data_IF_624874712712
#
_entry.id   IF_624874712712
#
_cell.length_a   1.000
_cell.length_b   1.000
_cell.length_c   1.000
_cell.angle_alpha   90.00
_cell.angle_beta   90.00
_cell.angle_gamma   90.00
#
_symmetry.space_group_name_H-M   'P 1'
#
loop_
_entity.id
_entity.type
_entity.pdbx_description
1 polymer ?
#
# COMPACT_ATOMS: atom_id res chain seq x y z
N UNK A 1 -4.60 -3.87 24.16
CA UNK A 1 -3.93 -4.72 23.14
C UNK A 1 -4.95 -4.59 21.77
N UNK A 2 -4.48 -4.05 20.78
CA UNK A 2 -5.36 -4.04 19.53
C UNK A 2 -5.45 -5.50 18.91
N UNK A 3 -6.69 -5.24 18.16
CA UNK A 3 -7.42 -6.42 17.43
C UNK A 3 -6.12 -7.42 16.64
N UNK A 4 -5.96 -6.32 15.54
CA UNK A 4 -4.97 -6.56 14.58
C UNK A 4 -3.70 -5.62 14.67
N UNK A 5 -2.72 -5.80 16.35
CA UNK A 5 -1.87 -5.93 16.63
C UNK A 5 -0.90 -6.98 15.71
N UNK A 6 -1.74 -7.88 15.23
CA UNK A 6 -0.42 -9.05 14.96
C UNK A 6 -0.33 -9.00 13.69
N UNK A 7 -0.49 -8.17 12.66
CA UNK A 7 -0.67 -8.55 11.40
C UNK A 7 -0.03 -6.78 10.48
N UNK A 8 0.91 -7.47 9.51
CA UNK A 8 1.48 -6.92 8.76
C UNK A 8 1.34 -6.71 7.40
N UNK A 9 0.93 -5.31 7.15
CA UNK A 9 0.54 -4.82 6.09
C UNK A 9 0.58 -4.46 5.08
N UNK A 10 0.98 -4.42 4.10
CA UNK A 10 1.66 -3.77 2.62
C UNK A 10 0.48 -2.70 2.30
N UNK A 11 1.01 -1.40 2.05
CA UNK A 11 0.09 -0.78 1.17
C UNK A 11 0.15 0.10 0.17
N UNK A 12 0.19 -0.15 -1.10
CA UNK A 12 0.61 0.17 -2.44
C UNK A 12 0.00 1.25 -3.06
N UNK A 13 -1.52 1.42 -2.17
CA UNK A 13 -3.02 2.57 -2.79
C UNK A 13 -2.41 3.82 -3.02
N UNK A 14 -2.81 4.34 -3.46
CA UNK A 14 -3.41 5.71 -4.08
C UNK A 14 -4.73 6.24 -3.86
N UNK A 15 -4.92 7.42 -3.58
CA UNK A 15 -5.45 8.24 -3.32
C UNK A 15 -6.92 7.61 -2.43
N UNK A 16 -8.48 7.52 -2.72
CA UNK A 16 -9.34 7.32 -1.53
C UNK A 16 -9.61 5.69 -1.13
N UNK A 17 -9.83 5.18 -2.03
CA UNK A 17 -10.35 4.10 -1.43
C UNK A 17 -9.52 2.12 -1.14
N UNK A 18 -8.33 2.69 -1.53
CA UNK A 18 -7.09 1.96 -1.22
C UNK A 18 -6.52 2.32 0.57
N UNK A 19 -6.12 3.75 0.34
CA UNK A 19 -5.93 4.61 1.64
C UNK A 19 -6.93 4.42 2.63
N UNK A 20 -7.89 4.32 2.77
CA UNK A 20 -9.33 4.27 3.57
C UNK A 20 -9.58 2.45 3.88
N UNK A 21 -9.18 1.87 3.17
CA UNK A 21 -9.06 0.46 3.94
C UNK A 21 -8.46 0.01 4.65
N UNK A 22 -6.55 0.50 3.96
CA UNK A 22 -5.43 0.10 4.84
C UNK A 22 -5.36 1.17 6.14
N UNK A 23 -6.11 2.46 6.44
CA UNK A 23 -6.32 3.03 7.43
C UNK A 23 -7.47 2.58 8.90
N UNK A 24 -8.31 1.79 7.83
CA UNK A 24 -9.01 1.11 9.06
C UNK A 24 -8.31 -0.54 9.56
N UNK A 25 -7.45 -0.72 8.93
CA UNK A 25 -6.50 -2.01 9.74
C UNK A 25 -5.19 -1.35 10.55
N UNK A 26 -4.94 0.06 9.90
CA UNK A 26 -3.97 0.67 10.93
C UNK A 26 -5.03 1.38 12.52
N UNK A 27 -6.19 2.02 11.50
CA UNK A 27 -6.85 2.10 13.20
C UNK A 27 -6.74 1.07 14.22
N UNK A 28 -7.09 -0.10 13.87
CA UNK A 28 -6.95 -1.67 14.75
C UNK A 28 -6.02 -2.23 14.79
N UNK A 29 -4.74 -1.15 15.21
CA UNK A 29 -3.64 -1.42 15.55
C UNK A 29 -2.90 -2.43 14.61
N UNK A 30 -2.91 -2.27 13.04
CA UNK A 30 -1.96 -3.42 12.46
C UNK A 30 -1.15 -2.62 11.81
N UNK A 31 0.17 -3.13 11.78
CA UNK A 31 1.47 -2.57 11.09
C UNK A 31 1.23 -2.14 9.73
N UNK A 32 0.81 -0.83 10.02
CA UNK A 32 0.45 -0.49 8.01
C UNK A 32 1.90 -0.01 7.75
N UNK A 33 2.68 -0.26 6.55
CA UNK A 33 3.87 0.29 5.58
C UNK A 33 3.27 0.47 4.54
N UNK A 34 2.90 1.68 4.15
CA UNK A 34 2.74 2.37 2.76
C UNK A 34 3.86 2.67 1.90
N UNK A 35 3.73 1.87 0.59
CA UNK A 35 4.90 2.42 -0.35
C UNK A 35 4.70 3.07 -1.07
N UNK A 36 5.26 4.34 -1.69
CA UNK A 36 5.21 5.69 -2.22
C UNK A 36 6.33 5.72 -3.29
N UNK A 37 5.93 5.94 -4.80
CA UNK A 37 6.74 6.07 -5.49
C UNK A 37 7.79 7.50 -4.97
N UNK A 38 8.94 7.65 -5.36
CA UNK A 38 10.18 8.57 -4.74
C UNK A 38 10.09 9.87 -5.37
N UNK A 39 9.26 9.89 -6.72
CA UNK A 39 9.25 10.83 -7.40
C UNK A 39 7.77 11.69 -7.10
N UNK A 40 6.67 10.99 -6.64
CA UNK A 40 5.70 11.86 -6.47
C UNK A 40 4.92 11.51 -5.38
N UNK A 41 4.77 10.46 -4.81
CA UNK A 41 4.37 10.11 -3.61
C UNK A 41 2.53 9.06 -3.91
N UNK A 42 2.16 9.36 -3.24
CA UNK A 42 0.71 9.28 -3.16
C UNK A 42 0.03 10.97 -3.81
N UNK A 43 -0.96 10.87 -4.90
CA UNK A 43 -1.41 11.50 -5.57
C UNK A 43 -1.88 13.02 -4.40
N UNK A 44 -2.62 12.04 -3.20
CA UNK A 44 -2.99 13.14 -2.38
C UNK A 44 -2.18 13.65 -1.72
N UNK A 45 -1.33 14.02 -1.37
CA UNK A 45 -0.11 14.39 -1.10
C UNK A 45 -0.14 15.86 -1.78
N UNK A 46 -0.49 16.17 -2.49
CA UNK A 46 -1.20 17.52 -3.80
C UNK A 46 -2.62 17.94 -3.94
N UNK A 47 -3.09 17.15 -3.15
CA UNK A 47 -4.44 17.81 -2.88
C UNK A 47 -5.19 18.54 -1.76
N UNK A 48 -5.74 19.68 -2.05
CA UNK A 48 -5.93 20.30 -0.83
C UNK A 48 -7.26 20.14 -0.12
N UNK A 49 -7.27 20.78 1.22
CA UNK A 49 -6.90 21.61 1.62
C UNK A 49 -5.93 21.27 2.42
N UNK A 50 -4.74 22.04 2.67
CA UNK A 50 -3.42 22.20 2.77
C UNK A 50 -3.22 22.95 4.46
N UNK A 51 -2.59 22.34 5.75
CA UNK A 51 -2.54 22.40 6.56
C UNK A 51 -1.23 22.84 7.15
N UNK A 52 -0.52 23.61 7.40
CA UNK A 52 1.22 23.40 7.57
C UNK A 52 1.83 22.83 6.29
N UNK A 53 1.44 23.11 5.24
CA UNK A 53 1.65 22.45 4.04
C UNK A 53 1.76 21.31 3.75
N UNK A 54 1.07 20.43 4.58
CA UNK A 54 0.42 19.16 4.42
C UNK A 54 -0.94 19.11 3.86
N UNK A 55 -1.13 18.23 3.33
CA UNK A 55 -2.87 17.64 2.56
C UNK A 55 -3.46 17.39 3.72
N UNK A 56 -4.63 17.96 4.14
CA UNK A 56 -5.48 17.16 4.95
C UNK A 56 -5.99 15.81 4.57
N UNK A 57 -6.50 15.92 3.63
CA UNK A 57 -6.97 14.73 3.00
C UNK A 57 -5.96 13.18 3.02
N UNK A 58 -4.85 13.68 2.86
CA UNK A 58 -3.67 12.83 2.50
C UNK A 58 -3.12 12.44 3.94
N UNK A 59 -3.47 13.17 5.66
CA UNK A 59 -3.18 13.14 6.70
C UNK A 59 -4.44 12.31 7.24
N UNK A 60 -5.92 12.52 7.10
CA UNK A 60 -6.68 11.85 7.10
C UNK A 60 -6.26 10.41 6.57
N UNK A 61 -6.39 10.08 5.63
CA UNK A 61 -6.69 8.64 4.90
C UNK A 61 -5.80 7.71 5.21
N UNK A 62 -3.97 8.72 5.63
CA UNK A 62 -2.81 7.78 6.15
C UNK A 62 -2.30 8.27 7.24
N UNK A 63 -3.33 8.49 8.09
CA UNK A 63 -2.64 8.28 9.77
C UNK A 63 -2.84 6.88 10.31
N UNK A 64 -2.09 6.66 11.24
CA UNK A 64 -1.37 5.50 11.69
C UNK A 64 -0.45 4.70 11.08
N UNK A 65 -0.07 4.96 9.47
CA UNK A 65 0.75 4.47 8.77
C UNK A 65 2.33 4.52 8.98
N UNK A 66 2.90 3.95 8.64
CA UNK A 66 4.81 4.10 8.15
C UNK A 66 4.86 4.35 6.54
N UNK A 67 5.55 5.37 6.08
CA UNK A 67 5.94 5.07 4.99
C UNK A 67 6.99 4.92 4.41
N UNK A 68 7.63 4.29 3.20
CA UNK A 68 8.57 4.41 2.68
C UNK A 68 8.57 4.41 0.90
N UNK A 69 9.84 4.71 0.63
CA UNK A 69 9.85 5.02 -1.05
C UNK A 69 10.29 3.94 -1.65
N UNK A 70 9.88 3.82 -2.69
CA UNK A 70 10.44 2.47 -3.49
C UNK A 70 9.78 2.65 -4.85
N UNK A 71 10.87 2.81 -5.69
CA UNK A 71 10.75 2.24 -7.13
C UNK A 71 10.29 1.40 -7.38
N UNK A 72 9.25 0.57 -8.05
CA UNK A 72 9.11 -0.22 -8.07
C UNK A 72 9.16 -0.89 -9.72
N UNK A 73 9.92 0.38 -10.53
CA UNK A 73 10.45 -0.29 -11.84
C UNK A 73 12.28 -0.12 -11.38
N UNK A 74 12.47 -0.29 -10.33
CA UNK A 74 13.92 -0.46 -9.97
C UNK A 74 14.01 -1.74 -9.40
N UNK A 75 14.96 -2.14 -9.63
CA UNK A 75 15.29 -3.77 -9.62
C UNK A 75 15.19 -4.13 -7.94
N UNK A 76 16.22 -3.72 -7.59
CA UNK A 76 17.12 -3.01 -6.06
C UNK A 76 15.66 -2.96 -4.81
N UNK A 77 14.86 -1.95 -5.58
CA UNK A 77 13.42 -1.43 -4.96
C UNK A 77 12.80 -2.81 -5.11
N UNK A 78 12.21 -3.28 -6.05
CA UNK A 78 11.13 -4.41 -6.14
C UNK A 78 12.10 -5.66 -5.79
N UNK A 79 13.06 -5.99 -5.18
CA UNK A 79 13.82 -7.05 -4.68
C UNK A 79 12.92 -6.53 -2.89
N UNK A 80 13.27 -5.44 -2.36
CA UNK A 80 13.36 -5.23 -1.48
C UNK A 80 11.76 -4.85 -1.05
N UNK A 81 10.60 -5.13 -1.72
CA UNK A 81 9.62 -4.94 -1.72
C UNK A 81 8.93 -6.67 -1.31
N UNK A 82 9.46 -7.17 -2.25
CA UNK A 82 9.53 -8.98 -2.21
C UNK A 82 10.08 -9.51 -1.27
N UNK A 83 10.99 -9.01 0.10
CA UNK A 83 11.46 -9.26 1.62
C UNK A 83 10.26 -8.74 2.32
N UNK A 84 9.69 -7.71 2.20
CA UNK A 84 8.48 -7.45 2.78
C UNK A 84 7.59 -8.02 2.32
N UNK A 85 6.79 -8.49 1.45
CA UNK A 85 6.17 -9.65 1.35
C UNK A 85 6.25 -11.05 1.55
N UNK A 86 7.40 -11.48 1.47
CA UNK A 86 7.81 -12.34 2.16
C UNK A 86 7.36 -12.94 3.55
N UNK A 87 7.06 -11.53 4.35
CA UNK A 87 6.67 -11.43 5.89
C UNK A 87 5.55 -11.11 6.21
N UNK A 88 4.58 -10.38 5.37
CA UNK A 88 3.49 -9.80 5.40
C UNK A 88 2.38 -10.68 5.58
N UNK A 89 1.41 -9.78 5.84
CA UNK A 89 0.13 -11.08 6.39
C UNK A 89 -0.89 -10.22 4.95
N UNK A 90 -1.13 -9.01 4.79
CA UNK A 90 -2.14 -8.51 3.80
C UNK A 90 -0.82 -7.40 2.89
N UNK A 91 -1.29 -7.54 1.73
CA UNK A 91 -0.67 -6.48 0.44
C UNK A 91 -1.99 -5.90 -0.43
N UNK A 92 -2.48 -4.61 -0.16
CA UNK A 92 -3.50 -4.33 -0.88
C UNK A 92 -2.85 -3.01 -1.86
N UNK A 93 -3.73 -3.02 -3.40
CA UNK A 93 -3.44 -2.59 -4.62
C UNK A 93 -4.69 -1.87 -5.14
N UNK A 94 -4.13 -0.43 -5.41
CA UNK A 94 -5.87 -0.54 -6.51
C UNK A 94 -4.75 0.47 -7.87
N UNK A 95 -3.82 -0.19 -8.55
CA UNK A 95 -3.43 -0.16 -9.64
C UNK A 95 -4.57 -0.18 -10.59
N UNK A 96 -4.63 0.33 -11.91
CA UNK A 96 -5.20 0.14 -12.76
C UNK A 96 -5.08 -1.32 -13.85
N UNK A 97 -5.86 -2.26 -13.94
CA UNK A 97 -5.75 -3.70 -14.66
C UNK A 97 -4.66 -3.78 -15.39
N UNK A 98 -4.03 -4.76 -15.05
CA UNK A 98 -2.67 -4.97 -15.73
C UNK A 98 -1.64 -4.30 -15.08
N UNK A 99 -1.32 -3.16 -14.48
CA UNK A 99 -0.16 -2.51 -13.91
C UNK A 99 0.56 -3.59 -13.19
N UNK A 100 -0.33 -4.46 -11.68
CA UNK A 100 0.70 -5.03 -11.34
C UNK A 100 1.46 -6.32 -11.80
N UNK A 101 0.86 -6.55 -13.03
CA UNK A 101 1.16 -7.77 -13.98
C UNK A 101 2.97 -7.13 -14.25
N UNK A 102 2.95 -6.24 -15.30
CA UNK A 102 3.27 -5.19 -15.57
C UNK A 102 4.81 -5.35 -14.30
N UNK A 103 4.34 -4.65 -13.01
CA UNK A 103 5.87 -4.49 -12.13
C UNK A 103 5.96 -5.74 -11.69
N UNK A 104 5.59 -6.89 -11.95
CA UNK A 104 6.13 -8.36 -11.15
C UNK A 104 5.23 -8.50 -9.78
N UNK A 105 4.14 -7.68 -9.51
CA UNK A 105 3.58 -7.98 -8.30
C UNK A 105 2.23 -8.65 -8.48
N UNK A 106 1.86 -8.91 -9.20
CA UNK A 106 0.67 -9.75 -9.31
C UNK A 106 0.45 -10.85 -8.47
N UNK A 107 -1.28 -11.22 -8.06
CA UNK A 107 -0.92 -11.97 -7.01
C UNK A 107 -1.01 -13.38 -7.67
N UNK A 108 -0.36 -14.31 -8.53
CA UNK A 108 0.17 -14.88 -9.17
C UNK A 108 1.44 -15.21 -9.45
N UNK A 109 1.96 -14.08 -9.02
CA UNK A 109 3.52 -14.00 -8.60
C UNK A 109 3.56 -14.09 -6.90
N UNK A 110 3.17 -12.66 -6.30
CA UNK A 110 3.26 -13.03 -4.52
C UNK A 110 3.20 -13.84 -4.25
N UNK A 111 1.98 -14.74 -4.44
CA UNK A 111 1.54 -15.99 -4.08
C UNK A 111 2.66 -16.89 -3.71
N UNK A 112 3.48 -17.35 -5.11
CA UNK A 112 4.44 -18.31 -5.03
C UNK A 112 5.89 -17.95 -3.72
N UNK A 113 5.36 -16.43 -3.48
CA UNK A 113 6.91 -16.24 -2.14
C UNK A 113 6.28 -16.36 -0.99
N UNK A 114 4.49 -15.77 -1.22
CA UNK A 114 3.75 -15.67 0.32
C UNK A 114 2.83 -16.68 -0.28
N UNK A 115 2.54 -17.62 -0.08
CA UNK A 115 0.87 -18.47 -0.34
C UNK A 115 -0.18 -18.06 1.03
N UNK A 116 0.42 -17.60 2.02
CA UNK A 116 -0.58 -17.06 3.01
C UNK A 116 -0.96 -15.98 2.94
N UNK A 117 -0.51 -15.03 2.32
CA UNK A 117 -0.57 -13.51 1.85
C UNK A 117 -2.02 -13.64 2.12
N UNK A 118 -2.54 -12.47 2.14
CA UNK A 118 -4.34 -11.90 2.02
C UNK A 118 -3.52 -11.09 0.43
N UNK A 119 -3.84 -11.42 -0.78
CA UNK A 119 -3.61 -10.18 -1.66
C UNK A 119 -5.44 -9.25 -2.21
N UNK A 120 -5.16 -7.81 -1.72
CA UNK A 120 -6.35 -7.20 -2.09
C UNK A 120 -5.77 -6.21 -2.83
N UNK A 121 -7.03 -6.56 -4.38
CA UNK A 121 -6.93 -5.70 -5.44
C UNK A 121 -8.33 -5.01 -5.77
N UNK A 122 -7.94 -3.31 -5.47
CA UNK A 122 -9.37 -2.30 -5.72
C UNK A 122 -9.34 -2.18 -6.67
N UNK A 123 -10.35 -2.08 -7.96
CA UNK A 123 -11.00 -1.64 -8.75
C UNK A 123 -12.05 -1.01 -9.09
N UNK A 124 -12.41 -0.25 -10.03
CA UNK A 124 -13.73 0.54 -10.38
C UNK A 124 -14.42 -0.20 -11.01
N UNK A 125 -14.20 -1.03 -11.59
CA UNK A 125 -14.89 -2.09 -12.46
C UNK A 125 -14.62 -3.61 -12.89
N UNK A 126 -13.83 -4.01 -11.98
CA UNK A 126 -12.57 -5.29 -11.58
C UNK A 126 -11.36 -5.74 -12.02
N UNK A 127 -10.87 -6.66 -12.28
CA UNK A 127 -9.76 -6.90 -12.68
C UNK A 127 -9.55 -7.61 -14.52
#
# INVERSE_FOLDING_TARGET
MSSLSHLKVLDLTSHLSGPYCAMILADHGADVVKIENPKDGDQLRKTPPFQEGESAPFMLWNRNKRSVTLNLKDQNDLNSLLKMVAVADVMIENFKPGTAKRLGIDYKFISKINPSLIYCSISGFGQ
#
